data_IF_207859445533
#
_entry.id   IF_207859445533
#
_cell.length_a   1.000
_cell.length_b   1.000
_cell.length_c   1.000
_cell.angle_alpha   90.00
_cell.angle_beta   90.00
_cell.angle_gamma   90.00
#
_symmetry.space_group_name_H-M   'P 1'
#
loop_
_entity.id
_entity.type
_entity.pdbx_description
1 polymer ?
#
# COMPACT_ATOMS: atom_id res chain seq x y z
N UNK A 1 -4.18 -1.61 19.39
CA UNK A 1 -5.51 -1.76 19.44
C UNK A 1 -5.99 -0.87 18.21
N UNK A 2 -5.99 -0.35 17.82
CA UNK A 2 -6.35 0.72 16.44
C UNK A 2 -6.47 -0.17 15.29
N UNK A 3 -5.18 -0.28 14.64
CA UNK A 3 -4.70 -0.81 13.33
C UNK A 3 -5.53 -2.61 13.18
N UNK A 4 -5.66 -2.97 14.31
CA UNK A 4 -6.04 -4.36 14.44
C UNK A 4 -7.63 -4.58 14.49
N UNK A 5 -8.21 -3.41 14.96
CA UNK A 5 -10.33 -3.68 15.14
C UNK A 5 -10.67 -2.96 13.93
N UNK A 6 -9.91 -2.21 13.25
CA UNK A 6 -10.17 -1.61 11.78
C UNK A 6 -9.60 -1.97 10.66
N UNK A 7 -10.49 -1.77 9.64
CA UNK A 7 -9.44 -2.28 7.84
C UNK A 7 -9.92 -0.89 7.65
N UNK A 8 -8.74 -0.79 7.10
CA UNK A 8 -8.26 0.24 5.75
C UNK A 8 -9.23 -0.08 4.45
N UNK A 9 -10.02 0.94 3.79
CA UNK A 9 -10.00 1.44 2.85
C UNK A 9 -9.07 2.32 2.17
N UNK A 10 -8.22 1.87 0.76
CA UNK A 10 -7.43 2.65 0.20
C UNK A 10 -8.46 3.58 -0.57
N UNK A 11 -9.39 3.19 -1.53
CA UNK A 11 -10.26 4.14 -2.31
C UNK A 11 -10.83 5.34 -1.82
N UNK A 12 -11.59 5.28 -0.52
CA UNK A 12 -12.46 6.06 -0.01
C UNK A 12 -11.62 6.33 1.11
N UNK A 13 -10.59 6.10 1.77
CA UNK A 13 -9.53 6.79 2.75
C UNK A 13 -10.78 6.83 4.01
N UNK A 14 -11.32 5.57 4.21
CA UNK A 14 -11.96 5.55 5.66
C UNK A 14 -11.18 3.98 6.04
N UNK A 15 -11.47 4.24 7.53
CA UNK A 15 -11.53 3.06 8.81
C UNK A 15 -12.74 2.21 9.33
N UNK A 16 -12.75 1.40 8.70
CA UNK A 16 -14.56 0.46 9.57
C UNK A 16 -13.89 -0.28 10.14
N UNK A 17 -14.74 -0.47 11.43
CA UNK A 17 -14.43 -1.26 12.81
C UNK A 17 -14.99 -2.84 11.81
N UNK A 18 -14.38 -3.95 12.20
CA UNK A 18 -13.77 -4.89 11.77
C UNK A 18 -15.14 -6.29 12.40
N UNK A 19 -15.85 -5.62 13.77
CA UNK A 19 -16.50 -6.34 14.37
C UNK A 19 -17.06 -5.40 15.25
N UNK A 20 -18.30 -5.45 15.76
CA UNK A 20 -18.58 -4.44 16.63
C UNK A 20 -19.94 -5.28 17.31
N UNK A 21 -20.41 -6.06 18.40
CA UNK A 21 -21.59 -5.74 18.63
C UNK A 21 -23.03 -5.11 18.73
N UNK A 22 -22.94 -3.70 18.04
CA UNK A 22 -23.65 -3.12 18.01
C UNK A 22 -24.25 -3.36 16.16
N UNK A 23 -25.45 -2.94 16.25
CA UNK A 23 -26.16 -3.55 14.38
C UNK A 23 -25.30 -2.51 13.90
N UNK A 24 -24.82 -1.34 14.02
CA UNK A 24 -24.02 -0.48 13.01
C UNK A 24 -22.24 -0.36 13.13
N UNK A 25 -21.42 -1.04 12.21
CA UNK A 25 -20.00 -0.98 12.29
C UNK A 25 -19.71 1.39 12.61
N UNK A 26 -18.30 1.29 13.18
CA UNK A 26 -17.98 2.82 13.19
C UNK A 26 -17.07 3.13 12.18
N UNK A 27 -16.96 3.67 12.09
CA UNK A 27 -16.08 4.74 10.91
C UNK A 27 -15.25 5.71 10.85
N UNK A 28 -14.16 5.38 10.58
CA UNK A 28 -13.58 6.85 10.67
C UNK A 28 -12.87 7.33 9.07
N UNK A 29 -13.50 8.69 8.96
CA UNK A 29 -13.25 9.43 7.87
C UNK A 29 -11.90 10.81 8.03
N UNK A 30 -11.89 11.30 6.75
CA UNK A 30 -10.97 12.25 7.27
C UNK A 30 -11.67 13.45 7.38
N UNK A 31 -13.04 13.86 7.47
CA UNK A 31 -13.27 14.75 8.25
C UNK A 31 -13.65 14.53 10.14
N UNK A 32 -13.75 13.50 10.55
CA UNK A 32 -13.52 12.83 11.62
C UNK A 32 -12.25 13.61 12.12
N UNK A 33 -11.00 13.19 11.78
CA UNK A 33 -9.43 13.60 11.39
C UNK A 33 -9.57 14.94 11.55
N UNK A 34 -9.69 15.97 10.69
CA UNK A 34 -10.13 17.49 10.39
C UNK A 34 -10.97 18.05 11.77
N UNK A 35 -11.84 17.78 11.74
CA UNK A 35 -12.31 17.93 12.95
C UNK A 35 -11.66 18.14 14.47
N UNK A 36 -11.22 17.18 14.89
CA UNK A 36 -10.13 16.39 15.13
C UNK A 36 -8.85 17.38 15.75
N UNK A 37 -8.13 17.44 14.32
CA UNK A 37 -6.88 18.56 14.40
C UNK A 37 -7.25 19.83 15.15
N UNK A 38 -8.47 20.33 14.41
CA UNK A 38 -9.18 21.57 14.53
C UNK A 38 -9.71 22.33 15.93
N UNK A 39 -10.26 20.89 17.12
CA UNK A 39 -10.56 21.03 18.16
C UNK A 39 -9.21 21.02 19.68
N UNK A 40 -8.03 20.44 18.49
CA UNK A 40 -7.20 19.69 19.63
C UNK A 40 -5.99 20.23 18.90
N UNK A 41 -5.93 21.17 18.22
CA UNK A 41 -4.59 21.92 17.35
C UNK A 41 -3.82 20.53 16.36
N UNK A 42 -2.60 21.08 15.51
CA UNK A 42 -1.75 20.20 14.56
C UNK A 42 -0.85 19.09 15.21
N UNK A 43 -0.57 19.70 16.24
CA UNK A 43 0.24 18.67 17.45
C UNK A 43 -0.19 17.12 17.87
N UNK A 44 -1.74 17.01 17.18
CA UNK A 44 -2.45 15.68 17.09
C UNK A 44 -1.15 14.67 16.30
N UNK A 45 -1.13 15.78 15.29
CA UNK A 45 -0.34 14.79 13.92
C UNK A 45 0.71 14.30 14.10
N UNK A 46 1.71 15.25 14.47
CA UNK A 46 3.25 14.73 15.24
C UNK A 46 3.17 13.80 16.22
N UNK A 47 2.55 13.78 17.39
CA UNK A 47 2.06 12.64 18.22
C UNK A 47 1.89 10.73 17.63
N UNK A 48 0.61 11.56 16.72
CA UNK A 48 0.48 10.10 16.03
C UNK A 48 1.36 9.58 14.83
N UNK A 49 2.29 10.22 14.26
CA UNK A 49 3.09 10.23 13.76
C UNK A 49 4.29 9.30 14.45
N UNK A 50 4.90 9.58 15.16
CA UNK A 50 5.53 9.03 16.61
C UNK A 50 5.08 7.70 17.12
N UNK A 51 3.84 7.84 17.44
CA UNK A 51 3.46 6.78 18.09
C UNK A 51 3.32 5.55 16.74
N UNK A 52 2.91 5.56 15.70
CA UNK A 52 2.98 4.99 14.01
C UNK A 52 4.37 4.38 13.98
N UNK A 53 5.34 5.13 14.48
CA UNK A 53 6.87 5.26 14.03
C UNK A 53 7.16 3.93 15.17
N UNK A 54 7.05 4.33 16.37
CA UNK A 54 7.35 3.42 17.47
C UNK A 54 6.31 2.16 17.64
N UNK A 55 5.10 1.74 16.61
CA UNK A 55 4.47 0.30 16.31
C UNK A 55 5.12 0.08 15.38
N UNK A 56 5.31 0.67 14.28
CA UNK A 56 5.95 0.04 13.26
C UNK A 56 7.38 -0.45 13.26
N UNK A 57 8.37 0.21 14.17
CA UNK A 57 9.62 -0.48 14.65
C UNK A 57 9.20 -1.58 15.52
N UNK A 58 8.16 -2.06 16.40
CA UNK A 58 7.45 -3.26 16.84
C UNK A 58 7.26 -3.97 16.01
N UNK A 59 6.17 -3.74 14.81
CA UNK A 59 6.04 -5.01 13.93
C UNK A 59 7.20 -5.24 13.31
N UNK A 60 7.91 -4.52 12.44
CA UNK A 60 9.36 -4.85 11.87
C UNK A 60 10.12 -5.40 12.80
N UNK A 61 10.02 -5.79 13.46
CA UNK A 61 10.71 -6.29 14.36
C UNK A 61 10.48 -8.45 14.19
N UNK A 62 9.49 -8.27 14.47
CA UNK A 62 8.27 -9.62 14.24
C UNK A 62 8.54 -10.04 12.71
N UNK A 63 8.26 -8.75 11.67
CA UNK A 63 8.73 -9.09 10.09
C UNK A 63 9.89 -9.68 10.15
N UNK A 64 11.00 -8.99 10.77
CA UNK A 64 12.60 -9.68 10.61
C UNK A 64 12.44 -10.96 11.04
N UNK A 65 11.97 -11.23 12.34
CA UNK A 65 12.08 -12.67 12.62
C UNK A 65 11.80 -13.67 11.79
N UNK A 66 10.21 -13.14 11.28
CA UNK A 66 9.94 -14.73 10.03
C UNK A 66 10.26 -14.53 9.29
N UNK A 67 11.18 -13.87 8.71
CA UNK A 67 11.90 -13.98 7.14
C UNK A 67 13.54 -14.65 7.66
N UNK A 68 13.34 -14.96 9.16
CA UNK A 68 15.18 -15.25 9.28
C UNK A 68 14.38 -16.86 10.15
N UNK A 69 13.57 -16.71 10.15
CA UNK A 69 12.92 -18.17 10.62
C UNK A 69 13.45 -19.14 9.20
N UNK A 70 14.09 -20.55 10.23
CA UNK A 70 15.16 -21.18 8.97
C UNK A 70 14.30 -21.95 8.12
N UNK A 71 12.84 -22.55 8.26
CA UNK A 71 11.87 -22.63 7.64
C UNK A 71 11.36 -22.10 6.19
N UNK A 72 11.32 -20.99 6.62
CA UNK A 72 10.57 -19.83 5.71
C UNK A 72 11.48 -19.34 4.63
N UNK A 73 13.16 -19.10 5.90
CA UNK A 73 14.40 -19.34 4.22
C UNK A 73 14.52 -20.05 3.64
N UNK A 74 14.87 -21.29 4.30
CA UNK A 74 15.43 -21.99 3.35
C UNK A 74 14.43 -22.10 1.97
N UNK A 75 13.09 -22.43 2.48
CA UNK A 75 12.01 -22.39 1.26
C UNK A 75 12.06 -21.11 0.23
N UNK A 76 11.85 -19.92 0.70
CA UNK A 76 12.10 -18.99 -0.31
C UNK A 76 13.70 -18.80 -0.80
N UNK A 77 15.06 -19.56 -0.76
CA UNK A 77 16.23 -19.94 -1.07
C UNK A 77 15.73 -20.67 -1.83
N UNK A 78 14.98 -21.60 -2.30
CA UNK A 78 14.64 -23.27 -2.58
C UNK A 78 14.14 -22.82 -3.94
N UNK A 79 13.14 -21.32 -3.70
CA UNK A 79 11.91 -21.08 -4.62
C UNK A 79 13.00 -19.78 -5.75
N UNK A 80 13.65 -19.05 -5.03
CA UNK A 80 14.83 -18.14 -5.66
C UNK A 80 16.10 -19.19 -6.87
N UNK A 81 16.01 -19.82 -6.18
CA UNK A 81 17.40 -21.10 -7.46
C UNK A 81 16.59 -21.52 -8.22
N UNK A 82 15.42 -21.79 -7.82
CA UNK A 82 14.49 -22.90 -9.09
C UNK A 82 14.00 -21.46 -10.03
N UNK A 83 13.87 -20.10 -9.84
CA UNK A 83 12.88 -19.35 -10.66
C UNK A 83 14.15 -18.59 -11.45
N UNK A 84 15.74 -18.78 -10.67
CA UNK A 84 16.44 -18.32 -12.05
C UNK A 84 17.12 -19.28 -12.97
N UNK A 85 17.21 -20.86 -12.11
CA UNK A 85 17.13 -22.27 -12.99
C UNK A 85 16.22 -22.25 -14.44
N UNK A 86 14.56 -22.37 -14.06
CA UNK A 86 13.86 -22.66 -15.27
C UNK A 86 13.50 -21.29 -15.88
N UNK A 87 14.05 -19.75 -15.59
CA UNK A 87 13.88 -18.70 -16.07
C UNK A 87 13.15 -19.07 -17.53
N UNK A 88 14.06 -19.88 -18.71
CA UNK A 88 13.89 -20.18 -19.76
C UNK A 88 12.42 -21.02 -20.34
N UNK A 89 11.98 -21.89 -19.46
CA UNK A 89 11.44 -22.73 -19.90
C UNK A 89 9.73 -22.34 -18.80
N UNK A 90 9.65 -21.24 -18.02
CA UNK A 90 8.60 -20.81 -17.44
C UNK A 90 8.12 -19.27 -18.39
N UNK A 91 8.57 -18.80 -19.35
CA UNK A 91 8.61 -17.90 -19.91
C UNK A 91 8.91 -16.92 -18.89
N UNK A 92 9.91 -16.66 -17.98
CA UNK A 92 10.45 -15.67 -16.96
C UNK A 92 8.71 -15.23 -16.11
N UNK A 93 7.93 -16.21 -16.10
CA UNK A 93 6.90 -16.48 -14.45
C UNK A 93 7.59 -17.09 -13.40
N UNK A 94 7.11 -17.02 -12.59
CA UNK A 94 7.15 -17.47 -11.05
C UNK A 94 5.39 -18.57 -11.31
N UNK A 95 5.93 -19.56 -10.99
CA UNK A 95 4.87 -20.81 -11.58
C UNK A 95 3.72 -20.50 -10.44
N UNK A 96 2.77 -21.12 -10.56
CA UNK A 96 1.14 -20.77 -9.77
C UNK A 96 1.82 -22.04 -8.91
N UNK A 97 2.15 -23.23 -9.19
CA UNK A 97 1.96 -24.17 -8.31
C UNK A 97 2.49 -24.37 -7.68
N UNK A 98 3.88 -23.76 -7.33
CA UNK A 98 5.05 -23.35 -6.26
C UNK A 98 4.14 -22.50 -5.51
N UNK A 99 3.83 -21.58 -5.85
CA UNK A 99 3.10 -20.83 -4.57
C UNK A 99 2.19 -21.80 -3.79
N UNK A 100 1.44 -22.47 -4.61
CA UNK A 100 0.48 -23.27 -3.95
C UNK A 100 1.04 -24.34 -2.79
N UNK A 101 2.27 -25.28 -3.38
CA UNK A 101 3.03 -26.19 -2.64
C UNK A 101 3.93 -25.27 -1.72
N UNK A 102 3.75 -24.23 -1.56
CA UNK A 102 4.71 -23.35 -0.42
C UNK A 102 3.57 -23.01 0.55
N UNK A 103 2.24 -22.31 0.08
CA UNK A 103 1.41 -22.35 1.20
C UNK A 103 0.87 -23.79 2.20
N UNK A 104 0.48 -25.01 0.94
CA UNK A 104 0.23 -26.25 1.46
C UNK A 104 1.68 -26.29 2.62
N UNK A 105 3.02 -26.53 2.09
CA UNK A 105 3.89 -26.70 3.01
C UNK A 105 4.43 -26.08 4.25
N UNK A 106 3.79 -24.65 4.54
CA UNK A 106 3.61 -23.76 5.56
C UNK A 106 2.49 -24.15 6.49
N UNK A 107 1.47 -24.80 6.11
CA UNK A 107 0.21 -25.26 6.66
C UNK A 107 0.62 -26.16 7.54
N UNK A 108 1.40 -27.43 6.86
CA UNK A 108 2.15 -29.12 7.74
C UNK A 108 3.11 -28.31 9.02
N UNK A 109 3.54 -26.89 9.03
CA UNK A 109 4.68 -26.63 10.04
C UNK A 109 3.57 -26.35 11.40
N UNK A 110 2.29 -26.74 11.16
CA UNK A 110 1.22 -26.29 12.21
C UNK A 110 0.67 -24.81 12.39
N UNK A 111 -0.49 -25.24 12.76
CA UNK A 111 -1.56 -24.28 12.92
C UNK A 111 -1.76 -23.66 14.84
N UNK A 112 -1.93 -22.35 14.20
CA UNK A 112 -2.40 -21.73 15.63
C UNK A 112 -3.48 -22.59 16.32
N UNK A 113 -3.89 -21.97 17.74
CA UNK A 113 -4.88 -22.52 18.21
C UNK A 113 -6.00 -22.10 17.41
N UNK A 114 -6.34 -21.13 16.75
CA UNK A 114 -7.63 -20.64 16.02
C UNK A 114 -7.44 -20.95 14.10
N UNK A 115 -6.11 -21.78 14.25
CA UNK A 115 -6.36 -22.49 13.17
C UNK A 115 -5.92 -21.60 11.83
N UNK A 116 -5.06 -20.64 12.47
CA UNK A 116 -4.26 -19.89 11.63
C UNK A 116 -2.73 -20.44 11.16
N UNK A 117 -2.12 -20.60 10.05
CA UNK A 117 -1.28 -21.06 9.94
C UNK A 117 -0.19 -19.89 10.01
N UNK A 118 1.34 -20.45 9.59
CA UNK A 118 2.26 -19.16 10.07
C UNK A 118 2.22 -17.72 8.57
N UNK A 119 1.46 -18.53 7.70
CA UNK A 119 1.84 -17.66 6.38
C UNK A 119 0.00 -16.59 6.93
N UNK A 120 -0.93 -16.68 7.40
CA UNK A 120 -1.94 -16.15 7.67
C UNK A 120 -1.43 -15.11 8.89
N UNK A 121 -0.76 -15.90 9.88
CA UNK A 121 -0.33 -14.31 10.70
C UNK A 121 0.47 -13.43 10.28
N UNK A 122 1.62 -14.12 9.12
CA UNK A 122 2.07 -13.25 8.47
C UNK A 122 1.79 -12.04 7.00
N UNK A 123 0.28 -12.35 6.94
CA UNK A 123 -0.49 -12.02 6.26
C UNK A 123 -0.86 -10.90 7.26
N UNK A 124 -1.27 -10.78 8.26
CA UNK A 124 -2.23 -10.23 9.38
C UNK A 124 -1.01 -9.06 9.60
N UNK A 125 0.40 -9.81 9.57
CA UNK A 125 1.30 -8.58 9.77
C UNK A 125 1.00 -7.40 9.59
N UNK A 126 1.81 -7.48 7.91
CA UNK A 126 1.67 -7.19 6.68
C UNK A 126 0.34 -5.97 6.83
N UNK A 127 -1.17 -6.92 6.85
CA UNK A 127 -2.33 -5.55 6.97
C UNK A 127 -1.83 -4.64 7.84
N UNK A 128 -1.61 -4.77 9.14
CA UNK A 128 -1.58 -4.09 10.38
C UNK A 128 -0.17 -2.96 10.15
N UNK A 129 0.44 -3.04 9.65
CA UNK A 129 1.74 -2.54 8.77
C UNK A 129 1.07 -1.42 7.87
N UNK A 130 0.57 -2.00 6.97
CA UNK A 130 -0.92 -0.79 6.16
C UNK A 130 -1.18 -0.03 6.38
N UNK A 131 -2.50 -0.96 7.73
CA UNK A 131 -3.33 -0.15 8.46
C UNK A 131 -2.51 0.85 8.94
N UNK A 132 -1.67 0.95 9.35
CA UNK A 132 -0.84 1.87 10.02
C UNK A 132 -0.66 2.97 9.12
N UNK A 133 0.20 2.62 8.06
CA UNK A 133 0.49 3.54 6.63
C UNK A 133 -0.88 4.34 6.37
N UNK A 134 -2.09 3.09 5.99
CA UNK A 134 -3.24 4.28 6.07
C UNK A 134 -3.72 5.20 6.87
N UNK A 135 -3.53 4.86 7.92
CA UNK A 135 -3.57 5.67 9.07
C UNK A 135 -2.96 7.07 9.26
N UNK A 136 -1.53 7.11 8.67
CA UNK A 136 -0.71 8.12 8.45
C UNK A 136 -1.43 8.84 7.54
N UNK A 137 -1.60 8.39 6.56
CA UNK A 137 -2.25 8.89 4.74
C UNK A 137 -3.74 9.50 5.86
N UNK A 138 -4.37 9.02 6.23
CA UNK A 138 -5.58 9.64 6.93
C UNK A 138 -5.18 11.19 7.58
N UNK A 139 -4.18 11.02 8.69
CA UNK A 139 -4.02 12.01 8.90
C UNK A 139 -3.45 12.82 8.06
N UNK A 140 -2.61 13.14 7.49
CA UNK A 140 -1.84 14.19 6.50
C UNK A 140 -3.04 14.47 5.68
N UNK A 141 -4.12 13.72 5.60
CA UNK A 141 -5.46 14.45 4.52
C UNK A 141 -6.16 15.07 5.43
N UNK A 142 -7.20 14.47 6.30
CA UNK A 142 -7.40 15.56 7.82
C UNK A 142 -6.89 16.99 7.71
N UNK A 143 -5.16 16.59 8.12
CA UNK A 143 -4.41 18.05 8.14
C UNK A 143 -4.68 18.90 6.87
N UNK A 144 -4.18 18.30 5.52
CA UNK A 144 -4.50 18.97 4.85
C UNK A 144 -6.21 19.73 4.31
N UNK A 145 -7.15 19.05 5.08
CA UNK A 145 -8.21 19.36 4.61
C UNK A 145 -8.71 20.39 5.37
N UNK A 146 -8.17 20.39 7.03
CA UNK A 146 -8.35 21.54 7.94
C UNK A 146 -7.88 23.14 7.26
N UNK A 147 -6.10 22.84 7.49
CA UNK A 147 -5.75 23.95 7.08
C UNK A 147 -6.50 24.42 5.76
N UNK A 148 -5.98 23.77 4.59
CA UNK A 148 -6.96 24.14 2.99
C UNK A 148 -8.41 24.99 3.51
N UNK A 149 -9.02 24.83 4.09
CA UNK A 149 -10.20 25.55 4.67
C UNK A 149 -9.87 27.27 5.63
N UNK A 150 -9.04 27.02 5.72
CA UNK A 150 -8.23 28.17 6.96
C UNK A 150 -7.36 29.35 5.88
N UNK A 151 -6.78 28.72 4.51
CA UNK A 151 -5.88 29.49 3.52
C UNK A 151 -6.92 29.42 2.79
N UNK A 152 -8.24 29.52 2.32
CA UNK A 152 -8.45 29.58 1.38
C UNK A 152 -9.05 30.97 0.81
N UNK A 153 -8.86 31.87 1.76
CA UNK A 153 -8.68 33.54 1.40
C UNK A 153 -7.62 33.75 0.79
N UNK A 154 -6.07 33.00 0.98
CA UNK A 154 -4.89 33.16 0.11
C UNK A 154 -5.07 33.06 -0.85
N UNK A 155 -4.73 33.66 -2.31
CA UNK A 155 -4.58 33.63 -3.45
C UNK A 155 -3.72 32.53 -4.15
N UNK A 156 -1.81 33.37 -3.16
CA UNK A 156 -1.26 32.34 -3.86
C UNK A 156 -0.28 32.50 -2.52
N UNK A 157 -0.16 31.05 -2.64
CA UNK A 157 0.55 30.13 -1.15
C UNK A 157 2.73 30.18 -1.25
N UNK A 158 2.85 30.77 -2.58
CA UNK A 158 4.28 30.72 -2.89
C UNK A 158 4.41 32.00 -2.33
N UNK A 159 3.88 33.21 -2.80
CA UNK A 159 4.09 34.44 -2.86
C UNK A 159 2.72 34.80 -2.00
N UNK A 160 3.07 34.63 -0.69
CA UNK A 160 2.35 35.62 0.35
C UNK A 160 2.78 37.11 0.87
N UNK A 161 1.54 38.12 0.17
CA UNK A 161 2.11 39.65 0.45
C UNK A 161 2.17 39.45 2.41
N UNK A 162 2.72 40.81 2.33
CA UNK A 162 3.59 40.76 4.08
C UNK A 162 2.43 42.00 4.10
N UNK A 163 0.92 41.94 5.12
CA UNK A 163 0.38 42.95 5.33
C UNK A 163 1.15 43.90 6.00
N UNK A 164 2.29 43.24 7.42
CA UNK A 164 2.84 44.49 8.20
C UNK A 164 3.80 45.86 7.13
N UNK A 165 4.05 45.30 6.23
CA UNK A 165 4.62 46.40 5.23
C UNK A 165 3.97 46.74 4.12
N UNK A 166 2.88 46.60 3.64
CA UNK A 166 1.50 47.26 2.89
C UNK A 166 1.19 48.16 3.82
N UNK A 167 0.68 47.86 5.44
CA UNK A 167 0.01 48.88 6.31
C UNK A 167 1.01 50.23 6.51
N UNK A 168 2.24 49.67 6.55
CA UNK A 168 3.34 50.31 7.17
C UNK A 168 3.29 51.78 5.62
N UNK A 169 3.44 51.31 4.69
CA UNK A 169 3.83 51.82 3.14
C UNK A 169 2.55 52.48 2.97
N UNK A 170 1.71 52.16 3.53
CA UNK A 170 -0.50 53.32 3.71
C UNK A 170 -0.11 54.02 4.61
N UNK A 171 0.92 54.38 5.91
CA UNK A 171 0.89 55.16 6.66
C UNK A 171 -0.15 55.14 7.51
N UNK A 172 -0.65 53.74 7.78
CA UNK A 172 -2.04 53.03 8.83
C UNK A 172 -1.26 53.92 9.97
N UNK A 173 -2.51 53.35 11.37
CA UNK A 173 -2.26 53.71 12.39
C UNK A 173 -1.49 52.30 13.39
N UNK A 174 -1.02 52.50 14.12
CA UNK A 174 -0.03 51.70 14.73
C UNK A 174 -0.55 50.56 15.46
N UNK A 175 -2.31 50.64 15.90
CA UNK A 175 -2.91 49.59 16.27
C UNK A 175 -3.04 48.57 15.03
N UNK A 176 -3.03 49.06 13.55
CA UNK A 176 -3.36 48.44 12.16
C UNK A 176 -2.02 47.50 11.51
N UNK A 177 -0.69 48.05 12.12
CA UNK A 177 0.34 48.06 11.79
C UNK A 177 0.39 46.66 12.71
N UNK A 178 -0.07 46.47 14.71
CA UNK A 178 0.27 45.63 14.94
C UNK A 178 -0.50 44.06 14.70
N UNK A 179 -1.68 44.66 14.07
CA UNK A 179 -2.89 44.13 13.49
C UNK A 179 -2.53 42.83 12.11
N UNK A 180 -1.89 43.31 11.77
CA UNK A 180 -1.48 43.23 10.47
C UNK A 180 -0.34 42.03 10.23
N UNK A 181 1.32 42.64 11.62
CA UNK A 181 1.95 41.74 11.82
C UNK A 181 1.47 40.12 12.70
N UNK A 182 0.36 40.42 13.36
CA UNK A 182 -0.46 39.33 14.19
C UNK A 182 -1.18 38.46 12.47
N UNK A 183 -1.67 38.73 11.66
CA UNK A 183 -1.78 37.97 9.96
C UNK A 183 -0.91 37.56 9.71
N UNK A 184 0.24 38.11 9.60
CA UNK A 184 1.62 37.48 8.92
C UNK A 184 1.80 36.51 9.54
N UNK A 185 2.11 36.78 11.26
CA UNK A 185 2.69 35.50 11.91
C UNK A 185 1.44 34.25 12.53
N UNK A 186 0.20 34.15 11.78
CA UNK A 186 -0.49 33.24 11.72
C UNK A 186 -0.51 32.97 10.25
N UNK A 187 -0.90 33.25 9.39
CA UNK A 187 -0.78 32.88 7.88
C UNK A 187 0.66 32.15 7.52
N UNK A 188 2.20 32.67 8.22
CA UNK A 188 2.99 31.70 8.81
C UNK A 188 2.91 30.54 8.69
N UNK A 189 2.38 30.60 9.89
CA UNK A 189 2.28 29.67 10.55
C UNK A 189 1.47 28.43 10.20
N UNK A 190 0.00 28.97 9.32
CA UNK A 190 -0.57 27.68 8.78
C UNK A 190 -0.27 27.14 7.41
N UNK A 191 1.10 28.23 6.57
CA UNK A 191 1.59 27.55 5.78
C UNK A 191 3.10 27.14 5.49
N UNK A 192 3.46 27.18 7.07
CA UNK A 192 4.38 25.75 7.60
C UNK A 192 3.94 24.60 8.10
N UNK A 193 2.82 24.88 8.62
CA UNK A 193 2.33 23.65 8.91
C UNK A 193 1.18 22.76 8.07
N UNK A 194 0.85 23.56 6.49
CA UNK A 194 0.66 22.87 5.74
C UNK A 194 1.60 21.72 4.65
N UNK A 195 2.90 22.62 4.56
CA UNK A 195 4.37 22.12 4.45
C UNK A 195 4.63 20.99 5.28
N UNK A 196 4.49 20.61 6.35
CA UNK A 196 4.76 19.64 7.10
C UNK A 196 4.00 18.34 6.88
N UNK A 197 3.07 18.50 6.84
CA UNK A 197 1.95 17.69 6.64
C UNK A 197 1.96 16.87 5.52
N UNK A 198 2.70 16.86 4.59
CA UNK A 198 2.83 16.22 3.00
C UNK A 198 4.22 15.05 2.97
N UNK A 199 5.07 15.20 3.91
CA UNK A 199 6.20 14.39 3.88
C UNK A 199 6.80 13.01 4.82
N UNK A 200 5.60 12.55 5.69
CA UNK A 200 5.05 11.68 6.27
C UNK A 200 5.93 10.36 5.85
N UNK A 201 5.20 10.08 4.68
CA UNK A 201 5.89 8.57 4.02
C UNK A 201 6.84 8.76 3.75
N UNK A 202 7.62 9.41 3.15
CA UNK A 202 9.04 9.87 2.94
C UNK A 202 9.79 9.25 4.17
N UNK A 203 9.81 10.44 5.14
CA UNK A 203 9.97 10.37 6.55
C UNK A 203 9.96 9.00 7.10
N UNK A 204 9.37 8.17 7.08
CA UNK A 204 9.34 6.99 7.33
C UNK A 204 10.01 5.95 6.48
N UNK A 205 9.96 6.09 5.50
CA UNK A 205 10.59 5.12 4.57
C UNK A 205 12.32 5.85 4.80
N UNK A 206 12.49 6.88 4.76
CA UNK A 206 14.12 7.07 4.91
C UNK A 206 14.61 7.04 6.63
N UNK A 207 13.64 6.75 7.54
CA UNK A 207 14.29 6.39 8.94
C UNK A 207 14.59 4.88 8.94
N UNK A 208 13.89 4.26 8.07
CA UNK A 208 13.86 2.47 8.44
C UNK A 208 15.02 2.27 7.45
N UNK A 209 14.67 2.94 6.16
CA UNK A 209 16.20 2.19 5.01
C UNK A 209 17.10 1.50 4.70
N UNK A 210 17.80 2.39 5.72
CA UNK A 210 19.41 1.92 6.04
C UNK A 210 19.35 0.90 6.79
N UNK A 211 18.55 0.63 7.77
CA UNK A 211 18.69 -0.22 8.91
C UNK A 211 18.63 -1.58 8.27
N UNK A 212 17.09 -1.91 7.33
CA UNK A 212 16.97 -2.67 7.24
C UNK A 212 17.22 -3.05 5.64
N UNK A 213 18.31 -2.23 4.76
CA UNK A 213 19.34 -2.67 3.34
C UNK A 213 20.69 -3.01 4.33
N UNK A 214 21.01 -2.51 5.35
CA UNK A 214 22.20 -3.30 5.86
C UNK A 214 22.22 -4.85 5.93
N UNK A 215 23.94 -4.95 5.58
CA UNK A 215 24.40 -6.48 5.64
C UNK A 215 23.79 -7.51 6.81
N UNK A 216 23.71 -6.66 7.84
CA UNK A 216 23.11 -7.86 8.89
C UNK A 216 22.13 -8.48 8.37
N UNK A 217 20.69 -7.47 8.03
CA UNK A 217 19.26 -7.90 7.68
C UNK A 217 19.36 -8.63 6.22
N UNK A 218 19.90 -9.10 5.42
CA UNK A 218 19.81 -9.77 4.15
C UNK A 218 18.97 -10.99 3.73
N UNK A 219 18.76 -11.56 5.15
CA UNK A 219 17.35 -12.41 4.92
C UNK A 219 15.95 -11.37 4.58
N UNK A 220 16.09 -10.11 4.32
CA UNK A 220 15.06 -9.39 3.93
C UNK A 220 15.22 -9.23 2.63
N UNK A 221 16.21 -9.56 2.10
CA UNK A 221 16.32 -9.16 0.71
C UNK A 221 15.66 -10.37 -0.44
N UNK A 222 15.21 -11.32 0.49
CA UNK A 222 14.22 -12.10 -0.34
C UNK A 222 12.80 -12.13 0.12
N UNK A 223 11.99 -10.80 0.70
CA UNK A 223 10.93 -10.54 1.43
C UNK A 223 10.22 -10.67 -0.34
N UNK A 224 10.82 -10.49 -1.53
CA UNK A 224 9.31 -10.12 -2.57
C UNK A 224 9.51 -11.83 -3.08
N UNK A 225 10.19 -12.79 -2.91
CA UNK A 225 10.13 -13.77 -3.34
C UNK A 225 8.50 -15.03 -2.47
N UNK A 226 8.67 -14.26 -1.55
CA UNK A 226 7.26 -14.36 -0.31
C UNK A 226 5.66 -13.99 -0.81
N UNK A 227 5.84 -13.20 -2.12
CA UNK A 227 4.97 -12.35 -2.11
C UNK A 227 3.40 -13.34 -3.27
N UNK A 228 4.48 -14.21 -4.18
CA UNK A 228 3.72 -14.95 -5.09
C UNK A 228 2.68 -16.02 -3.76
N UNK A 229 3.18 -16.45 -2.78
CA UNK A 229 2.33 -17.36 -1.69
C UNK A 229 1.37 -16.60 -0.69
N UNK A 230 1.79 -15.61 -0.71
CA UNK A 230 1.26 -14.43 0.32
C UNK A 230 -0.10 -14.23 -0.42
N UNK A 231 -0.17 -13.70 -1.54
CA UNK A 231 -1.09 -12.84 -2.65
C UNK A 231 -2.18 -13.94 -2.47
N UNK A 232 -1.59 -15.29 -2.83
CA UNK A 232 -2.65 -16.26 -2.82
C UNK A 232 -3.60 -16.57 -1.58
N UNK A 233 -2.59 -16.88 -0.77
CA UNK A 233 -3.19 -16.79 0.96
C UNK A 233 -4.12 -15.50 1.38
N UNK A 234 -3.87 -14.10 0.73
CA UNK A 234 -4.32 -13.30 0.85
C UNK A 234 -6.07 -13.31 0.16
N UNK A 235 -5.94 -13.77 -1.31
CA UNK A 235 -7.06 -13.83 -1.95
C UNK A 235 -8.03 -15.00 -1.51
N UNK A 236 -7.49 -16.66 -0.90
CA UNK A 236 -7.89 -17.44 -0.17
C UNK A 236 -8.95 -16.38 1.10
N UNK A 237 -8.38 -16.19 2.06
CA UNK A 237 -8.96 -15.27 2.96
C UNK A 237 -10.04 -14.40 2.60
N UNK A 238 -9.32 -13.08 1.70
CA UNK A 238 -10.63 -12.42 1.03
C UNK A 238 -11.93 -12.56 0.67
N UNK A 239 -11.91 -13.61 -0.29
CA UNK A 239 -13.32 -15.02 -1.10
C UNK A 239 -14.05 -15.31 0.31
N UNK A 240 -13.15 -16.15 1.69
CA UNK A 240 -13.71 -16.36 2.73
C UNK A 240 -14.18 -15.66 3.30
N UNK A 241 -13.84 -13.94 3.53
CA UNK A 241 -14.74 -13.16 4.43
C UNK A 241 -15.91 -12.45 3.71
N UNK A 242 -15.53 -12.82 2.49
CA UNK A 242 -16.45 -12.20 1.67
C UNK A 242 -18.07 -13.14 1.71
N UNK A 243 -17.44 -14.01 1.37
CA UNK A 243 -18.80 -15.20 1.96
C UNK A 243 -19.27 -15.21 2.78
N UNK A 244 -18.95 -14.69 4.21
CA UNK A 244 -19.34 -14.49 5.29
C UNK A 244 -20.17 -13.12 5.12
N UNK A 245 -20.23 -12.33 4.85
CA UNK A 245 -21.10 -11.38 4.84
C UNK A 245 -22.10 -11.60 4.29
N UNK A 246 -22.64 -12.38 3.54
CA UNK A 246 -23.79 -12.86 3.05
C UNK A 246 -24.68 -14.02 4.24
N UNK A 247 -23.31 -14.05 5.18
CA UNK A 247 -23.83 -15.25 6.32
C UNK A 247 -25.01 -14.47 7.08
N UNK A 248 -25.65 -15.27 8.38
CA UNK A 248 -26.39 -15.03 9.55
C UNK A 248 -25.46 -13.96 10.49
N UNK A 249 -24.34 -15.33 10.56
CA UNK A 249 -23.20 -15.03 11.42
C UNK A 249 -22.00 -14.18 10.71
N UNK A 250 -22.14 -12.94 11.57
CA UNK A 250 -20.82 -12.15 10.44
C UNK A 250 -19.81 -12.00 11.05
N UNK A 251 -19.13 -12.43 12.38
CA UNK A 251 -18.03 -12.86 12.78
C UNK A 251 -16.87 -13.06 12.23
N UNK A 252 -15.84 -12.04 11.45
CA UNK A 252 -14.57 -12.50 10.91
C UNK A 252 -15.28 -11.88 9.38
N UNK A 253 -16.49 -11.44 9.26
CA UNK A 253 -17.01 -11.02 8.01
C UNK A 253 -15.88 -9.27 7.51
N UNK A 254 -15.23 -9.41 6.84
CA UNK A 254 -14.74 -7.89 6.39
C UNK A 254 -14.98 -7.75 4.89
N UNK A 255 -15.55 -6.86 4.22
CA UNK A 255 -15.49 -6.35 2.76
C UNK A 255 -14.51 -5.71 2.11
N UNK A 256 -13.37 -4.91 3.09
CA UNK A 256 -12.20 -4.58 2.20
C UNK A 256 -11.17 -4.52 3.78
N UNK A 257 -9.61 -5.05 2.90
CA UNK A 257 -9.01 -5.10 3.74
C UNK A 257 -7.49 -4.99 2.86
N UNK A 258 -7.48 -3.36 2.53
CA UNK A 258 -6.38 -2.77 1.17
C UNK A 258 -5.38 -2.11 2.49
N UNK A 259 -5.57 -2.68 3.88
CA UNK A 259 -3.97 -2.57 4.18
C UNK A 259 -3.11 -3.54 4.16
N UNK A 260 -3.53 -4.63 3.65
CA UNK A 260 -2.30 -5.43 3.15
C UNK A 260 -1.84 -5.55 1.64
N UNK A 261 -2.11 -4.77 1.02
CA UNK A 261 -1.70 -4.02 -0.19
C UNK A 261 -1.12 -2.90 0.34
N UNK A 262 -1.67 -1.78 1.09
CA UNK A 262 -0.91 -1.11 1.40
C UNK A 262 0.55 -1.09 2.21
N UNK A 263 0.78 -2.23 2.58
CA UNK A 263 1.31 -2.82 3.52
C UNK A 263 2.91 -3.93 2.62
N UNK A 264 1.95 -3.76 1.73
CA UNK A 264 3.28 -4.84 0.70
C UNK A 264 4.11 -3.78 -0.21
N UNK A 265 3.30 -2.56 -0.55
CA UNK A 265 3.43 -2.14 -1.23
C UNK A 265 4.65 -0.91 -0.48
N UNK A 266 4.11 -0.77 0.89
CA UNK A 266 5.05 0.17 1.48
C UNK A 266 6.46 -0.88 1.65
N UNK A 267 6.53 -2.24 2.42
CA UNK A 267 7.77 -2.81 2.45
C UNK A 267 8.60 -3.44 1.26
N UNK A 268 7.95 -3.37 -0.09
CA UNK A 268 8.68 -3.42 -1.22
C UNK A 268 9.38 -1.67 -1.61
N UNK A 269 9.39 -0.88 -1.25
CA UNK A 269 9.74 0.56 -1.19
C UNK A 269 10.85 0.81 -0.25
N UNK A 270 10.24 0.13 1.18
CA UNK A 270 11.92 -0.25 2.25
C UNK A 270 12.83 -0.89 1.97
N UNK A 271 12.09 -1.85 1.19
CA UNK A 271 13.64 -3.01 1.05
C UNK A 271 14.02 -3.13 -0.83
N UNK A 272 13.76 -1.76 -1.36
CA UNK A 272 13.72 -1.72 -2.47
C UNK A 272 13.82 -2.49 -3.64
N UNK A 273 12.79 -3.09 -3.27
CA UNK A 273 12.14 -4.68 -4.20
C UNK A 273 11.81 -4.79 -5.62
N UNK A 274 11.05 -3.33 -5.78
CA UNK A 274 9.64 -3.58 -6.68
C UNK A 274 10.62 -4.08 -8.23
N UNK A 275 11.74 -3.98 -8.09
CA UNK A 275 11.92 -4.61 -9.88
C UNK A 275 12.37 -6.29 -9.77
N UNK A 276 12.64 -6.79 -8.66
CA UNK A 276 12.55 -7.88 -8.29
C UNK A 276 11.52 -8.99 -8.35
N UNK A 277 10.50 -8.13 -7.46
CA UNK A 277 9.17 -8.62 -7.86
C UNK A 277 8.24 -8.60 -9.06
N UNK A 278 8.25 -6.99 -9.79
CA UNK A 278 7.79 -7.42 -11.20
C UNK A 278 8.61 -8.31 -11.98
N UNK A 279 9.84 -8.56 -11.97
CA UNK A 279 10.51 -9.79 -12.52
C UNK A 279 10.03 -11.11 -12.56
N UNK A 280 9.36 -11.18 -11.64
CA UNK A 280 8.27 -12.57 -11.35
C UNK A 280 7.53 -13.09 -12.37
N UNK A 281 6.72 -11.81 -12.76
CA UNK A 281 4.89 -12.02 -13.33
C UNK A 281 4.46 -12.51 -12.99
N UNK A 282 4.48 -12.15 -11.76
CA UNK A 282 3.43 -13.17 -10.94
C UNK A 282 1.82 -13.09 -11.35
N UNK A 283 1.27 -12.05 -11.75
CA UNK A 283 -0.35 -11.49 -11.89
C UNK A 283 -0.80 -11.99 -12.85
N UNK A 284 0.91 -12.02 -14.32
CA UNK A 284 0.65 -12.56 -15.39
C UNK A 284 0.35 -14.37 -15.45
N UNK A 285 1.08 -14.96 -14.50
CA UNK A 285 1.15 -16.27 -14.43
C UNK A 285 -0.14 -16.70 -13.60
N UNK A 286 -0.47 -16.27 -12.32
CA UNK A 286 -1.98 -16.23 -12.51
C UNK A 286 -2.93 -16.20 -13.25
N UNK A 287 -2.89 -15.06 -14.34
CA UNK A 287 -3.93 -14.78 -15.16
C UNK A 287 -3.82 -15.84 -16.48
N UNK A 288 -3.06 -16.67 -16.18
CA UNK A 288 -2.43 -17.79 -17.37
C UNK A 288 -3.23 -19.04 -16.91
N UNK A 289 -2.67 -19.48 -15.74
CA UNK A 289 -3.54 -20.57 -14.81
C UNK A 289 -4.89 -20.36 -14.95
N UNK A 290 -5.75 -19.21 -14.37
CA UNK A 290 -7.05 -19.54 -14.47
C UNK A 290 -7.83 -19.33 -15.97
N UNK A 291 -6.98 -18.38 -16.88
CA UNK A 291 -7.87 -19.05 -18.18
C UNK A 291 -7.45 -19.98 -18.77
N UNK A 292 -6.20 -21.33 -18.89
CA UNK A 292 -6.34 -22.61 -19.07
C UNK A 292 -6.93 -23.23 -18.13
N UNK A 293 -7.51 -22.87 -17.21
CA UNK A 293 -8.44 -23.91 -16.18
C UNK A 293 -9.90 -23.73 -16.91
N UNK A 294 -10.24 -22.72 -16.91
CA UNK A 294 -11.50 -21.94 -17.35
C UNK A 294 -11.71 -22.81 -19.30
N UNK A 295 -10.97 -22.30 -19.58
CA UNK A 295 -10.69 -23.01 -21.18
C UNK A 295 -10.97 -24.32 -20.91
N UNK A 296 -10.11 -25.29 -19.96
CA UNK A 296 -10.11 -27.01 -19.85
C UNK A 296 -11.86 -27.22 -19.12
N UNK A 297 -12.10 -26.49 -18.44
CA UNK A 297 -13.09 -27.09 -17.89
C UNK A 297 -14.73 -26.43 -18.85
N UNK A 298 -14.78 -25.74 -20.04
CA UNK A 298 -15.51 -25.86 -21.14
C UNK A 298 -15.51 -26.63 -21.88
N UNK A 299 -14.03 -27.04 -22.10
CA UNK A 299 -13.97 -28.02 -23.27
C UNK A 299 -14.44 -29.39 -22.68
N UNK A 300 -14.15 -29.88 -21.31
CA UNK A 300 -14.86 -31.19 -20.89
C UNK A 300 -16.30 -31.08 -20.72
N UNK A 301 -17.20 -29.71 -20.93
CA UNK A 301 -18.72 -29.65 -21.01
C UNK A 301 -18.98 -29.83 -22.20
N UNK A 302 -18.36 -29.43 -23.34
CA UNK A 302 -18.83 -29.57 -24.46
C UNK A 302 -18.86 -31.29 -25.01
N UNK A 303 -19.85 -31.87 -24.86
CA UNK A 303 -19.87 -32.94 -24.79
C UNK A 303 -20.91 -33.71 -24.56
N UNK A 304 -21.28 -33.54 -22.89
CA UNK A 304 -22.03 -34.19 -22.63
C UNK A 304 -23.41 -33.76 -22.26
N UNK A 305 -24.49 -34.16 -22.18
CA UNK A 305 -25.88 -34.04 -22.09
C UNK A 305 -26.40 -33.69 -20.68
N UNK A 306 -25.66 -34.24 -19.69
CA UNK A 306 -26.34 -34.73 -18.14
C UNK A 306 -26.23 -33.41 -17.44
N UNK A 307 -27.47 -32.99 -17.04
CA UNK A 307 -28.01 -31.45 -16.46
C UNK A 307 -26.98 -31.78 -15.41
N UNK A 308 -26.60 -33.09 -13.98
CA UNK A 308 -25.64 -32.47 -13.06
C UNK A 308 -24.65 -31.95 -13.41
N UNK A 309 -23.75 -32.80 -14.38
CA UNK A 309 -22.80 -31.94 -14.97
C UNK A 309 -22.47 -30.82 -15.35
N UNK A 310 -23.73 -30.07 -16.12
CA UNK A 310 -23.76 -28.74 -16.53
C UNK A 310 -23.99 -27.74 -15.81
N UNK A 311 -24.70 -27.99 -14.64
CA UNK A 311 -24.82 -27.65 -13.02
C UNK A 311 -23.04 -27.21 -12.30
N UNK A 312 -22.86 -28.26 -12.28
CA UNK A 312 -21.07 -28.67 -11.68
C UNK A 312 -20.34 -27.65 -12.61
N UNK A 313 -20.35 -28.15 -13.78
CA UNK A 313 -19.71 -26.85 -14.74
C UNK A 313 -20.05 -25.41 -14.13
N UNK A 314 -20.92 -24.82 -14.39
CA UNK A 314 -21.31 -23.56 -14.19
C UNK A 314 -20.96 -23.17 -12.71
N UNK A 315 -20.84 -23.70 -11.44
CA UNK A 315 -20.32 -23.51 -10.66
C UNK A 315 -19.06 -22.80 -10.61
N UNK A 316 -18.11 -24.39 -11.20
CA UNK A 316 -16.83 -24.16 -11.16
C UNK A 316 -16.33 -22.71 -11.77
N UNK A 317 -16.69 -22.54 -12.98
CA UNK A 317 -16.54 -21.56 -13.58
C UNK A 317 -16.86 -20.31 -13.49
N UNK A 318 -18.10 -20.19 -12.50
CA UNK A 318 -18.15 -19.15 -11.31
C UNK A 318 -17.29 -18.80 -10.26
N UNK A 319 -16.51 -19.68 -10.34
CA UNK A 319 -15.81 -20.09 -8.61
C UNK A 319 -14.51 -19.32 -9.11
N UNK A 320 -13.73 -19.42 -10.26
CA UNK A 320 -12.63 -19.59 -11.12
C UNK A 320 -12.96 -17.91 -11.69
N UNK A 321 -13.88 -17.89 -11.79
CA UNK A 321 -14.15 -16.22 -12.44
C UNK A 321 -14.03 -15.48 -11.17
N UNK A 322 -14.77 -15.78 -9.90
CA UNK A 322 -14.54 -14.61 -8.91
C UNK A 322 -13.06 -14.79 -8.30
N UNK A 323 -12.33 -16.07 -8.44
CA UNK A 323 -10.75 -16.01 -7.91
C UNK A 323 -10.02 -14.93 -8.76
N UNK A 324 -10.08 -14.98 -9.79
CA UNK A 324 -9.54 -14.40 -10.61
C UNK A 324 -9.91 -13.01 -10.79
N UNK A 325 -11.09 -12.42 -10.73
CA UNK A 325 -11.44 -11.22 -10.17
C UNK A 325 -10.77 -10.24 -9.15
N UNK A 326 -10.95 -11.54 -8.09
CA UNK A 326 -10.02 -10.87 -6.59
C UNK A 326 -8.89 -10.81 -6.87
N UNK A 327 -7.73 -11.44 -7.76
CA UNK A 327 -6.46 -11.19 -7.99
C UNK A 327 -6.44 -10.28 -8.62
N UNK A 328 -7.21 -9.83 -9.94
CA UNK A 328 -7.25 -8.16 -10.47
C UNK A 328 -7.94 -7.19 -9.64
N UNK A 329 -8.15 -7.84 -8.72
CA UNK A 329 -8.42 -6.41 -7.33
C UNK A 329 -7.24 -5.90 -7.08
N UNK A 330 -7.16 -7.34 -6.51
CA UNK A 330 -5.50 -7.05 -5.68
C UNK A 330 -4.43 -6.73 -6.56
N UNK A 331 -3.85 -6.72 -7.49
CA UNK A 331 -3.56 -6.08 -8.75
C UNK A 331 -3.52 -4.74 -8.96
N UNK A 332 -4.60 -4.37 -9.55
CA UNK A 332 -5.09 -2.66 -9.32
C UNK A 332 -4.48 -2.28 -8.35
N UNK A 333 -5.53 -2.57 -7.09
CA UNK A 333 -4.79 -2.05 -5.87
C UNK A 333 -3.40 -1.94 -5.06
N UNK A 334 -2.87 -3.00 -5.68
CA UNK A 334 -1.40 -3.12 -5.19
C UNK A 334 -0.46 -2.19 -6.10
N UNK A 335 -0.89 -1.56 -7.58
CA UNK A 335 -0.89 -0.77 -8.61
C UNK A 335 -1.04 0.40 -8.30
N UNK A 336 -1.90 1.16 -7.70
CA UNK A 336 -2.12 2.31 -6.93
C UNK A 336 -1.48 2.21 -5.46
N UNK A 337 -1.54 1.48 -5.10
CA UNK A 337 -0.85 1.72 -3.64
C UNK A 337 0.70 1.89 -3.61
N UNK A 338 1.25 1.82 -4.93
CA UNK A 338 2.63 2.25 -5.04
C UNK A 338 2.90 3.41 -5.60
N UNK A 339 2.31 4.11 -5.88
CA UNK A 339 2.21 5.70 -6.65
C UNK A 339 2.55 6.36 -5.28
N UNK A 340 1.99 5.97 -3.86
CA UNK A 340 1.97 6.55 -3.09
C UNK A 340 3.31 6.60 -2.13
N UNK A 341 4.42 5.66 -2.45
CA UNK A 341 5.64 5.47 -2.27
C UNK A 341 6.71 5.88 -3.15
N UNK A 342 6.77 6.42 -4.55
CA UNK A 342 7.17 6.65 -6.05
C UNK A 342 7.83 8.28 -5.81
N UNK A 343 6.54 9.30 -5.20
CA UNK A 343 6.90 10.75 -5.63
C UNK A 343 8.07 11.14 -4.68
N UNK A 344 8.55 10.53 -4.26
CA UNK A 344 10.00 10.80 -3.72
C UNK A 344 11.03 11.18 -4.71
N UNK A 345 11.11 10.13 -6.02
CA UNK A 345 12.29 10.09 -7.19
C UNK A 345 11.87 10.84 -8.35
N UNK A 346 10.40 11.41 -8.46
CA UNK A 346 10.14 12.53 -9.52
C UNK A 346 10.94 13.54 -10.22
N UNK A 347 11.46 14.03 -8.73
CA UNK A 347 12.39 15.06 -8.58
C UNK A 347 13.49 14.75 -9.59
N UNK A 348 14.50 13.59 -8.81
CA UNK A 348 15.77 13.84 -9.27
C UNK A 348 15.95 12.89 -10.75
N UNK A 349 14.63 11.43 -11.01
CA UNK A 349 14.76 11.15 -12.22
C UNK A 349 14.69 11.76 -13.40
N UNK A 350 14.16 12.95 -13.24
CA UNK A 350 14.20 14.28 -14.77
C UNK A 350 15.16 15.33 -14.83
N UNK A 351 16.30 14.39 -14.27
CA UNK A 351 17.48 15.05 -14.45
C UNK A 351 18.30 14.44 -15.10
N UNK A 352 17.91 13.11 -14.96
CA UNK A 352 19.26 12.04 -15.75
C UNK A 352 18.88 12.09 -17.28
N UNK A 353 17.78 11.92 -17.51
CA UNK A 353 16.89 12.01 -18.52
C UNK A 353 17.09 13.18 -19.72
N UNK A 354 17.14 14.53 -19.07
CA UNK A 354 17.96 15.76 -19.79
C UNK A 354 19.17 16.05 -20.03
N UNK A 355 20.09 14.88 -19.11
CA UNK A 355 21.77 14.93 -19.82
C UNK A 355 21.92 14.12 -21.03
N UNK A 356 21.08 12.99 -20.87
CA UNK A 356 21.84 11.97 -21.98
C UNK A 356 21.26 12.45 -23.42
N UNK A 357 20.38 13.20 -23.64
CA UNK A 357 20.15 13.76 -25.16
C UNK A 357 20.27 14.64 -25.78
N UNK A 358 21.05 15.49 -25.01
CA UNK A 358 21.65 16.71 -25.18
C UNK A 358 23.27 16.88 -26.16
N UNK A 359 23.90 15.83 -26.86
CA UNK A 359 24.88 15.95 -27.60
C UNK A 359 24.66 15.70 -29.08
N UNK A 360 23.63 15.77 -29.92
CA UNK A 360 24.04 15.62 -31.59
C UNK A 360 23.56 17.39 -31.71
N UNK A 361 24.16 18.16 -32.05
CA UNK A 361 24.61 19.07 -33.05
C UNK A 361 24.75 18.34 -34.53
N UNK A 362 23.61 19.14 -35.31
CA UNK A 362 22.90 18.89 -36.88
C UNK A 362 24.92 19.80 -37.23
N UNK A 363 25.74 19.53 -38.04
CA UNK A 363 26.22 20.34 -38.92
C UNK A 363 25.41 20.52 -40.28
N UNK A 364 24.79 21.89 -39.84
CA UNK A 364 24.82 22.12 -41.41
C UNK A 364 25.85 22.46 -42.99
N UNK A 365 25.52 21.95 -43.50
CA UNK A 365 26.36 22.22 -44.90
C UNK A 365 26.36 23.44 -45.26
N UNK A 366 27.30 24.26 -45.26
CA UNK A 366 27.58 25.43 -45.93
C UNK A 366 27.62 25.03 -47.72
N UNK A 367 26.81 25.97 -48.51
CA UNK A 367 26.81 26.20 -49.78
C UNK A 367 26.82 27.43 -50.38
N UNK A 368 28.21 28.25 -50.43
CA UNK A 368 28.47 28.74 -51.90
C UNK A 368 27.43 30.15 -52.03
N UNK A 369 27.76 31.06 -52.10
CA UNK A 369 28.04 32.45 -53.00
C UNK A 369 29.20 32.90 -53.03
#
# INVERSE_FOLDING_TARGET
>A
VFVAKYAYNLNNQIFIERASNNKHLNTINIRHVANSIRTHGAGIMNTTVNFTFQFLRKKFFIFSQFLYDEHIKARLIKDIRYFKESKDECEQKYPFGRAEKFNKGIRKLGLTPDGESYLDQFRLLITQIGNAMGYIRLIRSGGIHCISNEIRFIPDLDDIVCFEELTTEAGLSVETITAAKNVDAAISSLTKNFAQGTEYFKMLIDVFAPEFRDQKNMHLKNFFMILPPLTLNFVEYSMNCKEKVNKKNKIGATFTEDGFVMGVAYILKLLDQYNEFDSLHWFQSVADKYNNEKAMTVKNATGEKDEKLLQTTSLTLKRLTAYQREFQLLFFSLSSARIFFRAGKSSEENLDDKTSGSSKKEEIPSKTD
#
